data_IF_735878578491
#
_entry.id   IF_735878578491
#
_cell.length_a   1.000
_cell.length_b   1.000
_cell.length_c   1.000
_cell.angle_alpha   90.00
_cell.angle_beta   90.00
_cell.angle_gamma   90.00
#
_symmetry.space_group_name_H-M   'P 1'
#
loop_
_entity.id
_entity.type
_entity.pdbx_description
1 polymer ?
#
# COMPACT_ATOMS: atom_id res chain seq x y z
N UNK A 1 -7.87 6.49 22.57
CA UNK A 1 -9.12 8.11 21.21
C UNK A 1 -9.81 6.44 20.62
N UNK A 2 -10.85 6.08 20.66
CA UNK A 2 -11.60 5.09 19.77
C UNK A 2 -12.17 5.69 18.72
N UNK A 3 -11.00 6.16 17.81
CA UNK A 3 -11.84 6.55 16.52
C UNK A 3 -10.93 5.49 15.17
N UNK A 4 -11.94 4.78 15.10
CA UNK A 4 -11.76 4.03 14.01
C UNK A 4 -12.19 2.35 13.53
N UNK A 5 -13.46 2.46 13.92
CA UNK A 5 -14.22 0.85 13.07
C UNK A 5 -13.56 1.64 11.30
N UNK A 6 -12.40 0.53 10.73
CA UNK A 6 -12.26 0.39 9.20
C UNK A 6 -13.56 0.53 8.67
N UNK A 7 -13.35 1.03 7.47
CA UNK A 7 -14.42 1.74 6.74
C UNK A 7 -14.82 0.07 6.40
N UNK A 8 -14.48 -1.15 6.25
CA UNK A 8 -14.79 -2.08 5.80
C UNK A 8 -15.57 -3.10 6.76
N UNK A 9 -15.21 -2.56 8.64
CA UNK A 9 -15.84 -3.18 9.22
C UNK A 9 -17.10 -2.14 9.59
N UNK A 10 -17.52 -1.07 8.57
CA UNK A 10 -18.79 -0.64 8.77
C UNK A 10 -19.98 -0.99 8.16
N UNK A 11 -18.75 -1.24 7.01
CA UNK A 11 -19.83 -1.59 5.04
C UNK A 11 -20.20 -2.96 5.58
N UNK A 12 -19.48 -3.73 6.31
CA UNK A 12 -19.69 -5.31 6.78
C UNK A 12 -20.87 -5.26 7.65
N UNK A 13 -21.08 -4.12 8.82
CA UNK A 13 -21.76 -4.61 9.25
C UNK A 13 -23.34 -4.28 8.63
N UNK A 14 -23.24 -3.63 7.64
CA UNK A 14 -25.00 -3.39 7.17
C UNK A 14 -24.92 -4.62 5.96
N UNK A 15 -24.42 -5.41 5.94
CA UNK A 15 -24.05 -6.61 5.06
C UNK A 15 -25.27 -7.72 5.70
N UNK A 16 -26.41 -7.77 5.46
CA UNK A 16 -27.43 -9.02 5.76
C UNK A 16 -26.79 -10.29 5.07
N UNK A 17 -26.06 -11.13 5.45
CA UNK A 17 -25.91 -12.81 4.64
C UNK A 17 -27.42 -13.07 4.67
N UNK A 18 -28.16 -12.58 3.54
CA UNK A 18 -29.39 -13.46 2.88
C UNK A 18 -29.11 -15.31 3.14
N UNK A 19 -29.52 -15.85 4.19
CA UNK A 19 -29.53 -16.84 4.13
C UNK A 19 -30.64 -17.75 3.26
N UNK A 20 -29.94 -18.26 1.97
CA UNK A 20 -30.54 -18.86 0.66
C UNK A 20 -30.20 -20.57 1.39
N UNK A 21 -31.03 -21.26 1.65
CA UNK A 21 -31.16 -22.76 1.69
C UNK A 21 -30.58 -23.75 0.19
N UNK A 22 -30.01 -24.63 0.72
CA UNK A 22 -29.19 -25.52 -0.52
C UNK A 22 -29.92 -25.90 -1.39
N UNK A 23 -31.53 -26.49 -1.65
CA UNK A 23 -32.16 -26.26 -2.06
C UNK A 23 -32.80 -25.27 -2.60
N UNK A 24 -32.51 -23.90 -2.83
CA UNK A 24 -32.80 -23.11 -3.81
C UNK A 24 -31.55 -22.71 -4.82
N UNK A 25 -31.02 -22.90 -4.19
CA UNK A 25 -29.28 -22.39 -5.42
C UNK A 25 -28.95 -23.42 -5.74
N UNK A 26 -29.67 -24.82 -5.78
CA UNK A 26 -29.53 -25.93 -6.73
C UNK A 26 -30.71 -25.39 -8.30
N UNK A 27 -31.63 -24.76 -8.40
CA UNK A 27 -32.44 -24.36 -9.52
C UNK A 27 -32.63 -23.27 -10.18
N UNK A 28 -31.07 -22.80 -9.97
CA UNK A 28 -31.08 -21.54 -10.89
C UNK A 28 -29.71 -21.81 -11.86
N UNK A 29 -30.07 -22.25 -13.60
CA UNK A 29 -28.43 -22.26 -14.02
C UNK A 29 -28.16 -20.77 -14.53
N UNK A 30 -27.75 -19.45 -13.44
CA UNK A 30 -28.00 -18.28 -13.73
C UNK A 30 -26.84 -17.62 -12.56
N UNK A 31 -26.33 -18.45 -11.57
CA UNK A 31 -26.32 -17.94 -10.06
C UNK A 31 -24.47 -18.67 -9.68
N UNK A 32 -23.81 -18.32 -10.77
CA UNK A 32 -22.58 -19.00 -9.70
C UNK A 32 -22.14 -18.08 -8.66
N UNK A 33 -22.84 -17.01 -8.71
CA UNK A 33 -21.97 -16.43 -7.19
C UNK A 33 -23.14 -16.85 -6.60
N UNK A 34 -24.22 -17.19 -6.41
CA UNK A 34 -25.19 -17.79 -5.06
C UNK A 34 -24.75 -19.15 -4.77
N UNK A 35 -24.17 -20.03 -6.31
CA UNK A 35 -23.47 -21.39 -5.87
C UNK A 35 -22.50 -21.53 -5.18
N UNK A 36 -21.06 -20.45 -5.31
CA UNK A 36 -20.13 -20.56 -4.76
C UNK A 36 -19.97 -20.03 -3.62
N UNK A 37 -21.13 -19.19 -2.95
CA UNK A 37 -21.66 -18.56 -1.51
C UNK A 37 -22.42 -18.80 -0.44
N UNK A 38 -22.86 -20.59 -1.56
CA UNK A 38 -23.93 -21.38 -0.79
C UNK A 38 -22.92 -22.54 -0.39
N UNK A 39 -21.85 -22.81 -1.32
CA UNK A 39 -20.85 -23.35 -1.05
C UNK A 39 -20.09 -23.56 0.22
N UNK A 40 -19.84 -22.20 0.30
CA UNK A 40 -19.01 -21.44 1.69
C UNK A 40 -19.63 -21.99 2.76
N UNK A 41 -21.03 -21.48 2.78
CA UNK A 41 -21.81 -20.93 3.91
C UNK A 41 -21.68 -22.52 4.34
N UNK A 42 -22.34 -24.26 3.86
CA UNK A 42 -22.12 -25.36 3.60
C UNK A 42 -20.85 -26.20 4.42
N UNK A 43 -19.71 -25.29 3.83
CA UNK A 43 -18.19 -25.87 4.30
C UNK A 43 -18.36 -25.14 5.56
N UNK A 44 -19.04 -24.01 6.02
CA UNK A 44 -18.62 -23.35 7.57
C UNK A 44 -17.33 -22.24 7.53
N UNK A 45 -17.22 -21.41 6.23
CA UNK A 45 -16.19 -20.98 5.75
C UNK A 45 -17.08 -19.41 5.47
N UNK A 46 -17.79 -18.90 7.00
CA UNK A 46 -18.30 -17.80 7.10
C UNK A 46 -17.99 -16.64 6.92
N UNK A 47 -16.49 -16.32 6.73
CA UNK A 47 -15.85 -15.23 7.01
C UNK A 47 -15.54 -14.78 5.40
N UNK A 48 -15.09 -16.48 4.55
CA UNK A 48 -14.98 -16.02 3.11
C UNK A 48 -16.17 -15.97 2.65
N UNK A 49 -17.65 -16.44 3.16
CA UNK A 49 -18.73 -16.05 2.63
C UNK A 49 -18.96 -14.07 2.79
N UNK A 50 -18.98 -13.74 3.79
CA UNK A 50 -19.35 -12.64 3.92
C UNK A 50 -18.24 -11.61 3.24
N UNK A 51 -17.06 -11.86 3.23
CA UNK A 51 -16.09 -11.28 2.28
C UNK A 51 -16.53 -11.11 0.41
N UNK A 52 -16.91 -12.69 0.42
CA UNK A 52 -17.17 -12.80 -0.96
C UNK A 52 -18.82 -11.82 -1.50
N UNK A 53 -19.95 -12.11 -0.23
CA UNK A 53 -20.78 -11.15 -0.35
C UNK A 53 -20.46 -9.93 -0.63
N UNK A 54 -19.74 -9.17 0.06
CA UNK A 54 -19.58 -8.04 -0.41
C UNK A 54 -18.96 -7.50 -1.65
N UNK A 55 -18.14 -8.59 -1.68
CA UNK A 55 -17.62 -8.08 -3.36
C UNK A 55 -18.63 -8.40 -4.36
N UNK A 56 -19.52 -9.12 -4.42
CA UNK A 56 -21.29 -9.23 -5.01
C UNK A 56 -21.72 -8.20 -5.28
N UNK A 57 -21.79 -7.43 -3.76
CA UNK A 57 -22.19 -6.29 -3.59
C UNK A 57 -21.94 -4.80 -4.46
N UNK A 58 -20.74 -4.99 -3.70
CA UNK A 58 -19.50 -3.99 -4.60
C UNK A 58 -19.82 -3.99 -5.92
N UNK A 59 -19.64 -4.60 -6.92
CA UNK A 59 -19.54 -5.41 -8.22
C UNK A 59 -20.71 -4.51 -8.60
N UNK A 60 -22.40 -5.39 -7.75
CA UNK A 60 -23.53 -4.82 -8.63
C UNK A 60 -23.88 -3.42 -8.51
N UNK A 61 -22.97 -2.80 -7.54
CA UNK A 61 -23.43 -1.22 -7.25
C UNK A 61 -22.57 -0.53 -8.24
N UNK A 62 -21.14 -1.17 -8.69
CA UNK A 62 -20.48 -0.55 -9.26
C UNK A 62 -20.96 -0.82 -10.71
N UNK A 63 -21.93 -1.89 -11.54
CA UNK A 63 -21.78 -1.83 -12.70
C UNK A 63 -23.23 -1.19 -12.99
N UNK A 64 -23.96 -1.16 -11.94
CA UNK A 64 -25.69 -0.07 -11.91
C UNK A 64 -25.50 1.22 -12.16
N UNK A 65 -24.05 1.87 -11.38
CA UNK A 65 -23.54 3.01 -11.72
C UNK A 65 -22.29 3.44 -13.22
N UNK A 66 -22.82 2.02 -13.73
CA UNK A 66 -21.60 2.04 -15.02
C UNK A 66 -20.52 2.59 -14.69
N UNK A 67 -19.67 2.51 -13.61
CA UNK A 67 -18.44 2.55 -13.18
C UNK A 67 -17.80 1.71 -13.68
N UNK A 68 -18.39 -0.08 -13.88
CA UNK A 68 -17.51 -0.57 -14.60
C UNK A 68 -18.38 -1.78 -15.31
N UNK A 69 -17.64 -1.95 -16.71
CA UNK A 69 -18.53 -2.97 -17.87
C UNK A 69 -18.43 -3.98 -17.77
N UNK A 70 -17.38 -4.81 -17.17
CA UNK A 70 -16.80 -6.17 -16.68
C UNK A 70 -17.15 -6.43 -15.47
N UNK A 71 -17.84 -7.73 -15.58
CA UNK A 71 -17.91 -8.85 -14.26
C UNK A 71 -17.02 -9.66 -13.75
N UNK A 72 -16.53 -9.84 -13.25
CA UNK A 72 -15.57 -11.14 -12.60
C UNK A 72 -16.22 -12.40 -13.06
N UNK A 73 -17.02 -12.93 -12.91
CA UNK A 73 -17.51 -13.77 -13.26
C UNK A 73 -16.89 -14.09 -15.30
N UNK A 74 -16.94 -13.05 -15.85
CA UNK A 74 -16.14 -12.78 -16.66
C UNK A 74 -14.70 -13.66 -17.22
N UNK A 75 -14.22 -13.50 -15.84
CA UNK A 75 -13.13 -14.11 -15.62
C UNK A 75 -13.02 -15.38 -14.52
N UNK A 76 -13.54 -16.45 -15.37
CA UNK A 76 -14.32 -17.67 -14.25
C UNK A 76 -13.00 -18.40 -14.04
N UNK A 77 -12.18 -18.43 -14.57
CA UNK A 77 -10.85 -19.40 -14.23
C UNK A 77 -9.92 -18.59 -12.93
N UNK A 78 -10.03 -17.31 -13.27
CA UNK A 78 -9.07 -16.32 -11.40
C UNK A 78 -9.94 -16.44 -10.67
N UNK A 79 -11.42 -16.37 -10.69
CA UNK A 79 -12.35 -16.31 -9.68
C UNK A 79 -12.82 -17.50 -8.98
N UNK A 80 -12.64 -18.53 -9.71
CA UNK A 80 -12.81 -19.83 -8.91
C UNK A 80 -11.20 -20.37 -8.30
N UNK A 81 -10.12 -19.97 -8.82
CA UNK A 81 -8.80 -19.92 -7.91
C UNK A 81 -8.71 -19.14 -6.89
N UNK A 82 -9.30 -17.94 -6.74
CA UNK A 82 -9.52 -17.06 -6.16
C UNK A 82 -10.77 -17.63 -4.40
N UNK A 83 -11.35 -18.15 -5.29
CA UNK A 83 -12.29 -18.25 -4.27
C UNK A 83 -11.69 -19.67 -3.87
N UNK A 84 -11.31 -21.13 -4.22
CA UNK A 84 -10.68 -22.10 -3.65
C UNK A 84 -9.48 -21.96 -2.91
N UNK A 85 -8.82 -20.49 -3.58
CA UNK A 85 -7.38 -20.45 -2.58
C UNK A 85 -7.75 -19.61 -1.27
N UNK A 86 -9.31 -18.53 -1.31
CA UNK A 86 -9.76 -18.03 -0.11
C UNK A 86 -10.44 -18.90 1.18
N UNK A 87 -11.05 -19.95 0.39
CA UNK A 87 -11.86 -21.32 1.45
C UNK A 87 -10.71 -22.16 2.06
N UNK A 88 -9.57 -22.88 1.11
CA UNK A 88 -8.78 -23.15 2.03
C UNK A 88 -8.04 -22.54 3.00
N UNK A 89 -7.90 -20.78 2.79
CA UNK A 89 -6.91 -20.50 4.17
C UNK A 89 -7.89 -20.22 5.35
N UNK A 90 -9.18 -19.99 5.10
CA UNK A 90 -10.49 -20.00 6.57
C UNK A 90 -10.35 -21.20 7.08
N UNK A 91 -10.55 -22.65 6.28
CA UNK A 91 -10.27 -23.84 6.36
C UNK A 91 -9.09 -24.02 7.52
N UNK A 92 -8.14 -23.43 6.75
CA UNK A 92 -6.66 -23.84 7.41
C UNK A 92 -6.60 -23.24 9.01
N UNK A 93 -6.81 -21.96 8.84
CA UNK A 93 -7.22 -20.91 9.91
C UNK A 93 -7.95 -21.42 11.06
N UNK A 94 -8.77 -22.12 10.72
CA UNK A 94 -9.61 -22.74 12.12
C UNK A 94 -9.33 -23.94 12.88
N UNK A 95 -7.84 -24.39 12.38
CA UNK A 95 -6.99 -25.00 13.14
C UNK A 95 -5.92 -24.47 14.19
N UNK A 96 -5.64 -23.07 14.39
CA UNK A 96 -5.76 -22.35 15.20
C UNK A 96 -4.22 -22.77 15.63
N UNK A 97 -3.49 -23.68 14.99
CA UNK A 97 -1.64 -23.63 15.32
C UNK A 97 -0.94 -22.66 14.84
N UNK A 98 0.38 -22.51 15.13
CA UNK A 98 1.59 -21.34 14.83
C UNK A 98 1.60 -21.71 13.11
N UNK A 99 1.55 -22.66 12.88
CA UNK A 99 1.71 -23.34 11.34
C UNK A 99 0.53 -22.91 10.45
N UNK A 100 -0.84 -23.24 11.17
CA UNK A 100 -1.86 -22.84 10.47
C UNK A 100 -2.01 -21.55 9.79
N UNK A 101 -1.74 -20.45 10.68
CA UNK A 101 -1.34 -19.32 10.96
C UNK A 101 -0.42 -18.89 9.46
N UNK A 102 0.28 -19.39 9.23
CA UNK A 102 1.80 -19.12 8.07
C UNK A 102 1.00 -19.79 7.38
N UNK A 103 0.66 -20.86 6.76
CA UNK A 103 0.02 -21.20 5.81
C UNK A 103 -1.81 -20.40 5.47
N UNK A 104 -2.56 -19.67 6.45
CA UNK A 104 -3.50 -19.16 5.92
C UNK A 104 -2.35 -17.79 5.14
N UNK A 105 -1.71 -17.31 5.80
CA UNK A 105 -0.81 -16.28 4.91
C UNK A 105 0.04 -16.47 3.69
N UNK A 106 0.25 -17.29 3.35
CA UNK A 106 0.47 -17.64 2.29
C UNK A 106 -0.46 -18.03 1.28
N UNK A 107 -1.20 -18.34 1.31
CA UNK A 107 -2.75 -18.57 0.73
C UNK A 107 -3.36 -17.33 0.69
N UNK A 108 -3.41 -16.16 1.71
CA UNK A 108 -4.37 -14.85 1.11
C UNK A 108 -3.05 -14.33 0.16
N UNK A 109 -1.93 -14.54 0.59
CA UNK A 109 -0.73 -13.80 -0.71
C UNK A 109 -0.63 -14.09 -1.79
N UNK A 110 -1.03 -15.58 -2.11
CA UNK A 110 -1.32 -16.21 -3.30
C UNK A 110 -2.92 -15.61 -3.86
N UNK A 111 -3.44 -15.18 -3.20
CA UNK A 111 -4.55 -14.97 -3.32
C UNK A 111 -4.76 -13.62 -4.18
N UNK A 112 -3.83 -12.62 -3.50
CA UNK A 112 -3.10 -11.64 -3.47
C UNK A 112 -2.77 -11.26 -5.01
N UNK A 113 -1.74 -12.51 -5.16
CA UNK A 113 -1.21 -12.68 -6.73
C UNK A 113 -1.76 -12.93 -7.26
N UNK A 114 -3.00 -13.35 -7.33
CA UNK A 114 -3.94 -13.66 -8.41
C UNK A 114 -5.02 -12.54 -8.98
N UNK A 115 -5.34 -11.49 -7.48
CA UNK A 115 -6.02 -9.98 -8.11
C UNK A 115 -5.06 -9.13 -8.92
N UNK A 116 -3.77 -9.06 -8.62
CA UNK A 116 -3.13 -8.14 -9.13
C UNK A 116 -2.55 -8.96 -10.40
N UNK A 117 -2.72 -9.92 -11.15
CA UNK A 117 -2.55 -10.36 -12.57
C UNK A 117 -4.23 -9.89 -13.30
N UNK A 118 -4.85 -9.41 -12.60
CA UNK A 118 -6.21 -9.53 -13.38
C UNK A 118 -6.05 -7.88 -14.04
N UNK A 119 -6.52 -7.66 -15.63
CA UNK A 119 -6.61 -6.64 -16.06
C UNK A 119 -6.89 -5.44 -15.75
N UNK A 120 -6.23 -3.96 -15.66
CA UNK A 120 -6.51 -2.91 -15.36
C UNK A 120 -8.14 -2.68 -15.14
N UNK A 121 -9.14 -3.16 -16.21
CA UNK A 121 -10.41 -3.40 -16.06
C UNK A 121 -10.95 -3.66 -14.93
N UNK A 122 -10.68 -4.44 -14.03
CA UNK A 122 -10.38 -5.18 -12.85
C UNK A 122 -10.00 -4.32 -11.87
N UNK A 123 -9.44 -3.41 -11.62
CA UNK A 123 -8.74 -2.29 -11.27
C UNK A 123 -9.76 -2.17 -9.65
N UNK A 124 -11.09 -2.29 -9.89
CA UNK A 124 -11.61 -2.16 -8.23
C UNK A 124 -12.05 -3.71 -7.67
N UNK A 125 -12.07 -4.61 -8.30
CA UNK A 125 -11.57 -5.72 -7.63
C UNK A 125 -10.62 -6.06 -6.73
N UNK A 126 -8.96 -5.93 -7.23
CA UNK A 126 -8.25 -5.63 -6.32
C UNK A 126 -8.06 -4.72 -5.46
N UNK A 127 -8.60 -3.51 -6.23
CA UNK A 127 -8.74 -2.42 -4.84
C UNK A 127 -9.23 -3.02 -3.45
N UNK A 128 -10.72 -3.65 -3.80
CA UNK A 128 -11.69 -3.86 -2.64
C UNK A 128 -11.15 -5.18 -1.97
N UNK A 129 -10.61 -6.34 -3.09
CA UNK A 129 -9.80 -7.55 -2.41
C UNK A 129 -8.50 -6.81 -1.12
N UNK A 130 -7.75 -6.26 -1.66
CA UNK A 130 -6.75 -5.31 -1.19
C UNK A 130 -6.84 -4.92 0.15
N UNK A 131 -8.17 -4.20 0.04
CA UNK A 131 -9.00 -3.70 1.75
C UNK A 131 -9.26 -4.85 2.21
N UNK A 132 -10.02 -5.74 2.28
CA UNK A 132 -10.14 -6.88 2.78
C UNK A 132 -8.68 -7.74 3.10
N UNK A 133 -7.78 -8.22 2.33
CA UNK A 133 -6.52 -8.75 3.11
C UNK A 133 -6.10 -7.77 4.47
N UNK A 134 -5.98 -6.55 4.07
CA UNK A 134 -5.36 -5.48 4.86
C UNK A 134 -6.07 -5.76 6.34
N UNK A 135 -7.67 -5.67 6.37
CA UNK A 135 -8.44 -6.03 7.68
C UNK A 135 -7.97 -7.20 8.22
N UNK A 136 -7.78 -8.38 7.38
CA UNK A 136 -7.30 -9.87 7.81
C UNK A 136 -6.32 -9.88 8.51
N UNK A 137 -5.02 -9.11 7.57
CA UNK A 137 -4.03 -9.05 8.39
C UNK A 137 -3.72 -7.93 9.45
N UNK A 138 -4.52 -7.02 9.69
CA UNK A 138 -4.68 -6.21 11.15
C UNK A 138 -5.50 -6.48 12.08
N UNK A 139 -5.91 -7.55 11.40
CA UNK A 139 -7.13 -8.75 13.02
C UNK A 139 -6.13 -9.49 13.42
N UNK A 140 -4.88 -9.69 13.34
CA UNK A 140 -3.92 -10.73 13.62
C UNK A 140 -2.98 -10.24 15.12
N UNK A 141 -2.77 -10.52 16.12
CA UNK A 141 -2.24 -10.10 16.85
C UNK A 141 -0.57 -9.61 16.66
N UNK A 142 0.32 -8.92 17.50
CA UNK A 142 1.65 -8.38 16.97
C UNK A 142 2.86 -9.58 17.44
N UNK A 143 2.19 -10.65 17.98
CA UNK A 143 3.09 -11.41 18.17
C UNK A 143 3.44 -12.96 17.47
N UNK A 144 2.74 -12.38 16.06
CA UNK A 144 2.97 -13.60 15.12
C UNK A 144 3.89 -13.67 14.11
N UNK A 145 5.22 -13.75 15.06
CA UNK A 145 6.56 -13.76 14.16
C UNK A 145 7.05 -14.33 13.13
N UNK A 146 6.22 -15.57 12.73
CA UNK A 146 6.29 -16.27 11.68
C UNK A 146 5.73 -15.83 10.49
N UNK A 147 4.61 -14.63 10.20
CA UNK A 147 3.92 -14.36 9.60
C UNK A 147 4.03 -12.93 9.39
N UNK A 148 5.30 -12.17 10.16
CA UNK A 148 5.92 -11.13 9.75
C UNK A 148 6.04 -10.60 8.36
N UNK A 149 7.11 -11.05 7.68
CA UNK A 149 7.59 -11.10 6.18
C UNK A 149 6.13 -11.13 5.47
N UNK A 150 5.29 -11.88 5.84
CA UNK A 150 4.35 -11.92 4.53
C UNK A 150 3.17 -10.72 4.91
N UNK A 151 3.08 -10.23 6.05
CA UNK A 151 2.35 -9.13 6.70
C UNK A 151 3.17 -7.70 6.04
N UNK A 152 4.44 -7.70 5.96
CA UNK A 152 5.50 -6.57 5.53
C UNK A 152 4.83 -6.24 3.98
N UNK A 153 4.83 -7.36 3.41
CA UNK A 153 4.80 -7.68 1.56
C UNK A 153 3.99 -7.43 1.70
N UNK A 154 2.30 -7.74 2.55
CA UNK A 154 1.17 -7.32 2.16
C UNK A 154 0.71 -5.79 2.09
N UNK A 155 1.23 -5.14 3.22
CA UNK A 155 1.20 -3.64 3.87
C UNK A 155 2.02 -2.73 2.72
N UNK A 156 3.52 -3.51 2.54
CA UNK A 156 3.71 -3.06 1.05
C UNK A 156 3.23 -2.81 -0.22
N UNK A 157 2.58 -3.95 -0.70
CA UNK A 157 1.59 -4.15 -2.31
C UNK A 157 0.47 -3.30 -1.50
N UNK A 158 -0.12 -2.96 -0.75
CA UNK A 158 -1.55 -1.96 -0.35
C UNK A 158 -1.00 -0.76 -0.39
N UNK A 159 0.65 -0.11 0.25
CA UNK A 159 0.70 1.08 -0.06
C UNK A 159 1.47 1.42 -1.62
N UNK A 160 1.86 0.60 -1.90
CA UNK A 160 2.16 0.70 -3.51
C UNK A 160 0.65 0.77 -4.24
N UNK A 161 -0.55 0.06 -3.75
CA UNK A 161 -1.41 0.21 -5.13
C UNK A 161 -1.56 1.49 -4.98
N UNK A 162 -1.60 2.16 -3.63
CA UNK A 162 -2.58 3.41 -3.38
C UNK A 162 -1.86 4.75 -3.97
N UNK A 163 -0.59 4.36 -4.32
CA UNK A 163 0.39 5.36 -5.06
C UNK A 163 -0.22 6.13 -6.15
N UNK A 164 -0.83 5.18 -6.92
CA UNK A 164 -1.09 5.50 -8.85
C UNK A 164 -2.75 6.21 -8.43
N UNK A 165 -2.85 6.14 -7.40
CA UNK A 165 -4.57 6.52 -7.17
C UNK A 165 -5.39 7.94 -7.57
N UNK A 166 -6.27 8.24 -8.20
CA UNK A 166 -6.80 9.29 -8.57
C UNK A 166 -7.11 9.98 -7.14
N UNK A 167 -7.43 9.51 -6.32
CA UNK A 167 -7.91 10.18 -5.29
C UNK A 167 -6.48 10.14 -4.22
N UNK A 168 -5.50 10.14 -4.24
CA UNK A 168 -4.57 9.84 -3.79
C UNK A 168 -4.59 10.71 -2.28
N UNK A 169 -4.18 9.60 -1.50
CA UNK A 169 -4.11 10.51 0.45
C UNK A 169 -2.99 9.85 0.77
N UNK A 170 -1.77 10.81 1.32
CA UNK A 170 -0.77 10.38 1.63
C UNK A 170 -0.59 9.68 3.05
N UNK A 171 -1.90 9.85 3.80
CA UNK A 171 -2.93 9.02 4.93
C UNK A 171 -2.35 7.84 5.26
N UNK A 172 -2.89 7.08 4.41
CA UNK A 172 -2.89 5.80 3.92
C UNK A 172 -1.87 5.07 3.82
N UNK A 173 -0.92 5.34 2.68
CA UNK A 173 0.15 5.00 2.44
C UNK A 173 1.49 5.26 3.90
N UNK A 174 1.40 6.58 4.14
CA UNK A 174 2.24 6.37 5.22
C UNK A 174 2.36 5.56 6.58
N UNK A 175 0.93 5.55 6.81
CA UNK A 175 0.50 4.48 7.65
C UNK A 175 1.14 2.71 7.74
N UNK A 176 0.78 2.70 5.82
CA UNK A 176 0.98 0.80 6.18
C UNK A 176 2.54 0.90 5.66
N UNK A 177 3.45 1.91 4.83
CA UNK A 177 4.34 1.78 4.95
C UNK A 177 5.41 1.88 6.20
N UNK A 178 4.72 2.55 7.04
CA UNK A 178 5.69 2.54 8.38
C UNK A 178 5.07 1.25 9.43
N UNK A 179 3.71 0.36 8.82
CA UNK A 179 3.85 -0.61 9.27
C UNK A 179 4.90 -1.81 8.37
N UNK A 180 5.16 -1.86 6.93
CA UNK A 180 5.98 -2.55 6.37
C UNK A 180 7.12 -2.16 6.91
N UNK A 181 7.86 -1.31 7.48
CA UNK A 181 9.19 -1.04 7.61
C UNK A 181 9.55 -1.39 9.14
N UNK A 182 8.83 -1.57 10.04
CA UNK A 182 9.00 -1.39 11.28
C UNK A 182 9.15 -3.48 11.30
N UNK A 183 8.23 -3.87 10.71
CA UNK A 183 8.79 -5.64 10.25
C UNK A 183 9.64 -5.99 9.45
N UNK A 184 9.95 -5.06 8.58
CA UNK A 184 11.22 -5.65 7.29
C UNK A 184 12.27 -5.15 7.86
N UNK A 185 12.68 -4.08 8.79
CA UNK A 185 13.33 -3.48 9.35
C UNK A 185 15.04 -4.39 9.88
N UNK A 186 15.90 -4.20 9.85
CA UNK A 186 17.03 -5.33 9.57
C UNK A 186 16.94 -6.75 9.19
N UNK A 187 16.05 -6.93 8.44
CA UNK A 187 15.77 -8.32 7.76
C UNK A 187 16.08 -8.67 6.92
N UNK A 188 16.75 -10.04 6.08
CA UNK A 188 17.24 -9.91 4.86
C UNK A 188 15.98 -10.48 3.33
N UNK A 189 14.66 -10.29 3.81
CA UNK A 189 13.83 -10.48 3.02
C UNK A 189 13.81 -10.03 1.94
N UNK A 190 13.15 -10.99 0.75
CA UNK A 190 13.26 -10.46 -0.70
C UNK A 190 11.80 -9.51 -0.70
N UNK A 191 11.91 -9.11 -2.31
CA UNK A 191 10.76 -8.01 -2.75
C UNK A 191 10.07 -9.09 -3.48
N UNK A 192 10.74 -10.31 -3.81
CA UNK A 192 9.85 -11.29 -5.05
C UNK A 192 9.07 -10.00 -6.26
N UNK A 193 7.51 -10.84 -5.80
CA UNK A 193 6.67 -10.31 -6.83
C UNK A 193 6.25 -8.89 -6.35
N UNK A 194 6.68 -8.23 -5.68
CA UNK A 194 6.44 -6.68 -5.58
C UNK A 194 6.69 -5.60 -6.57
N UNK A 195 8.08 -6.10 -6.98
CA UNK A 195 8.69 -4.83 -8.33
C UNK A 195 8.48 -5.85 -9.49
N UNK A 196 8.45 -5.34 -10.62
CA UNK A 196 8.94 -5.67 -12.14
C UNK A 196 10.21 -5.86 -12.55
N UNK A 197 10.89 -5.07 -11.48
CA UNK A 197 12.79 -4.85 -11.82
C UNK A 197 13.26 -6.31 -11.12
N UNK A 198 13.82 -6.38 -12.14
CA UNK A 198 14.46 -8.31 -11.77
C UNK A 198 15.39 -7.63 -11.01
N UNK A 199 15.72 -6.80 -10.23
CA UNK A 199 16.65 -6.76 -8.86
C UNK A 199 15.96 -7.39 -7.91
N UNK A 200 17.16 -8.43 -6.91
CA UNK A 200 17.25 -9.08 -5.65
C UNK A 200 17.14 -8.36 -4.65
N UNK A 201 16.09 -7.48 -4.79
CA UNK A 201 16.38 -5.97 -3.74
C UNK A 201 15.86 -6.61 -1.97
N UNK A 202 16.49 -6.34 -0.91
CA UNK A 202 15.93 -6.16 0.06
C UNK A 202 14.69 -5.48 0.89
N UNK A 203 13.81 -6.51 0.70
CA UNK A 203 12.38 -5.80 1.46
C UNK A 203 12.71 -4.22 2.21
N UNK A 204 13.56 -4.44 3.54
CA UNK A 204 13.76 -3.39 3.80
C UNK A 204 14.28 -2.06 2.97
N UNK A 205 15.13 -2.44 2.51
CA UNK A 205 15.55 -1.32 0.91
C UNK A 205 14.26 -1.30 0.35
N UNK A 206 13.53 -1.85 -0.06
CA UNK A 206 12.69 -1.13 -1.19
C UNK A 206 11.38 -0.28 -0.49
N UNK A 207 11.27 -0.77 0.86
CA UNK A 207 10.09 -0.44 1.70
C UNK A 207 10.76 1.04 2.36
N UNK A 208 11.87 1.25 2.51
CA UNK A 208 12.54 2.54 2.74
C UNK A 208 12.54 3.97 1.97
N UNK A 209 13.40 3.03 0.72
CA UNK A 209 13.60 4.22 -0.22
C UNK A 209 11.66 4.40 -1.09
N UNK A 210 10.56 3.66 -1.09
CA UNK A 210 9.67 3.71 -1.73
C UNK A 210 8.74 5.02 -0.67
N UNK A 211 9.19 4.64 0.94
CA UNK A 211 8.24 5.48 1.72
C UNK A 211 8.96 6.38 1.94
N UNK A 212 10.23 6.77 1.81
CA UNK A 212 10.93 8.41 1.66
C UNK A 212 10.45 9.01 0.44
N UNK A 213 10.51 8.38 -0.93
CA UNK A 213 9.64 8.87 -1.72
C UNK A 213 8.11 9.59 -1.51
N UNK A 214 7.11 8.42 -0.75
CA UNK A 214 5.76 8.76 -0.69
C UNK A 214 6.17 10.23 0.68
N UNK A 215 7.32 10.30 1.62
CA UNK A 215 7.37 11.27 2.44
C UNK A 215 7.85 12.51 2.21
N UNK A 216 8.69 12.33 1.14
CA UNK A 216 8.94 13.64 0.27
C UNK A 216 7.74 14.62 -0.61
N UNK A 217 7.15 13.76 -1.31
CA UNK A 217 5.72 13.80 -1.81
C UNK A 217 4.87 14.54 -1.25
N UNK A 218 4.54 13.95 -0.13
CA UNK A 218 3.61 14.19 1.14
C UNK A 218 4.24 15.70 1.75
N UNK A 219 5.39 15.91 1.94
CA UNK A 219 6.35 17.05 2.23
C UNK A 219 5.82 18.69 1.51
N UNK A 220 5.96 18.26 0.32
CA UNK A 220 5.73 19.07 -1.34
C UNK A 220 4.62 19.50 -1.23
N UNK A 221 3.12 18.70 -0.41
CA UNK A 221 2.13 19.16 -0.31
C UNK A 221 1.54 20.34 0.64
N UNK A 222 2.91 20.50 1.64
CA UNK A 222 2.71 21.13 2.41
C UNK A 222 3.20 22.54 2.41
N UNK A 223 4.28 22.80 1.47
CA UNK A 223 5.22 23.91 1.28
C UNK A 223 4.01 25.26 1.52
N UNK A 224 2.81 25.69 1.19
CA UNK A 224 2.39 26.98 0.90
C UNK A 224 1.19 26.46 2.23
N UNK A 225 0.38 25.45 2.50
CA UNK A 225 -0.50 25.12 3.92
C UNK A 225 -0.34 25.10 5.12
N UNK A 226 0.79 24.07 5.10
CA UNK A 226 1.41 23.82 6.66
C UNK A 226 3.07 23.82 6.98
N UNK A 227 3.93 24.56 6.38
CA UNK A 227 4.88 24.27 6.49
C UNK A 227 5.91 23.31 7.33
N UNK A 228 5.57 23.66 8.29
CA UNK A 228 5.94 22.87 9.94
C UNK A 228 5.63 21.49 9.76
N UNK A 229 4.40 20.97 9.27
CA UNK A 229 4.45 19.82 8.44
C UNK A 229 5.26 18.91 7.42
N UNK A 230 5.32 19.58 6.57
CA UNK A 230 6.32 19.82 5.87
C UNK A 230 7.19 19.41 5.61
N UNK A 231 8.29 20.56 7.16
CA UNK A 231 9.39 19.84 7.24
C UNK A 231 9.62 18.79 8.21
N UNK A 232 8.44 18.22 9.16
CA UNK A 232 8.51 16.95 9.55
C UNK A 232 8.35 15.72 8.45
N UNK A 233 7.62 15.77 7.50
CA UNK A 233 7.58 14.91 6.55
C UNK A 233 9.27 14.58 5.71
N UNK A 234 9.60 16.10 5.36
CA UNK A 234 10.90 15.32 4.77
C UNK A 234 12.12 15.28 6.33
N UNK A 235 11.95 15.15 7.21
CA UNK A 235 12.93 14.85 8.07
C UNK A 235 12.39 13.67 8.74
N UNK A 236 11.42 13.03 8.10
CA UNK A 236 11.41 11.68 7.94
C UNK A 236 12.06 11.11 6.79
N UNK A 237 11.42 11.25 5.50
CA UNK A 237 12.02 10.94 4.90
C UNK A 237 13.37 10.73 4.18
N UNK A 238 14.04 11.91 4.72
CA UNK A 238 16.03 11.85 5.38
C UNK A 238 16.22 11.02 6.42
N UNK A 239 15.67 10.91 7.33
CA UNK A 239 15.89 9.67 8.39
C UNK A 239 15.70 8.45 7.40
N UNK A 240 15.03 8.09 6.48
CA UNK A 240 14.46 7.02 5.99
C UNK A 240 15.31 6.18 4.96
N UNK A 241 15.51 7.35 4.09
CA UNK A 241 17.20 6.94 3.41
C UNK A 241 18.18 6.48 3.94
N UNK A 242 18.28 7.62 5.08
CA UNK A 242 19.68 7.33 6.19
C UNK A 242 19.75 5.96 6.56
N UNK A 243 18.73 5.17 7.11
CA UNK A 243 18.58 4.07 7.55
C UNK A 243 18.69 2.89 6.59
N UNK A 244 18.81 2.96 5.16
CA UNK A 244 18.59 1.79 3.87
C UNK A 244 20.02 2.15 3.22
N UNK A 245 20.50 3.22 3.42
CA UNK A 245 21.96 3.24 3.13
C UNK A 245 21.96 4.84 2.01
N UNK A 246 23.14 5.32 1.93
CA UNK A 246 22.89 6.66 1.23
C UNK A 246 23.32 6.72 0.01
N UNK A 247 24.67 5.53 -0.25
CA UNK A 247 25.53 5.74 -1.12
C UNK A 247 24.83 5.87 -2.40
N UNK A 248 23.83 4.62 -2.64
CA UNK A 248 23.28 4.68 -3.77
C UNK A 248 21.73 5.94 -4.31
N UNK A 249 21.88 6.69 -2.94
CA UNK A 249 20.12 6.55 -3.39
C UNK A 249 20.61 8.90 -3.30
N UNK A 250 21.81 9.00 -3.60
CA UNK A 250 22.21 10.36 -3.65
C UNK A 250 21.38 11.49 -4.14
N UNK A 251 20.54 10.84 -4.76
CA UNK A 251 19.20 12.28 -5.95
C UNK A 251 18.37 11.90 -5.05
N UNK A 252 18.08 11.07 -4.06
CA UNK A 252 16.56 11.30 -3.61
C UNK A 252 17.11 11.97 -2.07
N UNK A 253 18.56 11.70 -1.34
CA UNK A 253 18.87 12.74 -0.36
C UNK A 253 18.10 13.94 -0.96
N UNK A 254 19.14 14.27 -1.84
CA UNK A 254 19.13 15.74 -2.60
C UNK A 254 17.95 16.12 -2.58
N UNK A 255 17.07 15.84 -3.65
CA UNK A 255 15.36 15.91 -3.47
C UNK A 255 14.76 16.01 -2.45
N UNK A 256 15.22 15.40 -1.31
CA UNK A 256 14.72 15.54 0.27
C UNK A 256 15.00 16.44 0.57
N UNK A 257 16.36 16.59 0.61
CA UNK A 257 16.83 18.09 1.26
C UNK A 257 16.42 19.65 0.84
N UNK A 258 16.29 19.35 -0.77
CA UNK A 258 15.62 20.53 -1.42
C UNK A 258 14.33 20.71 -0.90
N UNK A 259 13.61 19.80 -1.18
CA UNK A 259 12.37 20.61 -0.14
C UNK A 259 12.18 20.83 1.35
N UNK A 260 12.90 20.28 2.07
CA UNK A 260 13.10 20.88 3.68
C UNK A 260 13.65 22.25 3.49
N UNK A 261 14.79 22.85 2.37
CA UNK A 261 15.15 24.10 2.51
C UNK A 261 14.18 24.81 2.00
N UNK A 262 13.51 25.01 0.79
CA UNK A 262 12.38 25.69 0.62
C UNK A 262 11.23 25.54 1.85
N UNK A 263 10.95 24.51 2.35
CA UNK A 263 9.59 24.74 3.11
C UNK A 263 10.26 25.58 4.56
N UNK A 264 11.37 25.81 4.67
CA UNK A 264 12.38 26.92 6.10
C UNK A 264 12.54 28.26 5.04
N UNK A 265 12.46 28.17 4.23
CA UNK A 265 12.38 29.52 3.01
C UNK A 265 10.86 30.42 3.59
N UNK A 266 9.84 29.42 3.22
CA UNK A 266 8.54 29.63 3.24
C UNK A 266 8.21 30.35 4.80
N UNK A 267 8.82 29.27 6.20
CA UNK A 267 8.76 30.15 7.52
C UNK A 267 10.21 31.30 7.85
N UNK A 268 10.62 31.49 6.94
CA UNK A 268 11.68 33.03 6.69
C UNK A 268 12.67 32.15 7.69
N UNK A 269 13.25 31.22 7.93
CA UNK A 269 14.41 30.49 8.15
C UNK A 269 15.39 30.52 7.22
N UNK A 270 15.86 31.16 6.38
CA UNK A 270 16.83 31.41 5.83
C UNK A 270 18.34 30.67 5.94
N UNK A 271 18.74 30.85 6.59
CA UNK A 271 19.74 30.31 7.64
C UNK A 271 20.08 29.23 7.33
N UNK A 272 19.11 28.50 8.32
CA UNK A 272 18.98 27.04 7.77
C UNK A 272 18.67 25.98 6.73
N UNK A 273 18.00 27.10 6.61
CA UNK A 273 17.33 26.81 4.36
C UNK A 273 19.31 26.50 3.77
N UNK A 274 19.72 27.90 3.72
CA UNK A 274 21.14 27.68 3.35
C UNK A 274 22.27 27.12 3.37
N UNK A 275 21.90 26.47 4.78
CA UNK A 275 22.89 24.95 5.29
C UNK A 275 22.96 23.98 5.18
N UNK A 276 21.20 23.99 4.79
CA UNK A 276 20.24 22.60 4.21
C UNK A 276 21.00 22.41 2.58
N UNK A 277 20.67 23.80 1.63
CA UNK A 277 20.66 23.57 0.44
C UNK A 277 22.86 23.35 0.36
N UNK A 278 23.45 23.68 0.49
CA UNK A 278 24.79 23.83 1.32
C UNK A 278 25.09 21.89 1.30
N UNK A 279 24.84 21.32 1.80
CA UNK A 279 24.47 20.12 2.23
C UNK A 279 24.47 18.99 0.95
N UNK A 280 23.19 19.56 0.31
CA UNK A 280 22.55 18.51 -1.23
C UNK A 280 23.76 19.01 -2.00
N UNK A 281 24.20 20.10 -2.09
CA UNK A 281 25.55 20.69 -2.94
C UNK A 281 26.88 19.47 -3.15
N UNK A 282 26.44 19.09 -1.80
CA UNK A 282 28.07 18.31 -1.95
C UNK A 282 27.51 16.86 -2.11
N UNK A 283 25.91 16.09 -2.14
CA UNK A 283 25.60 15.09 -2.76
C UNK A 283 25.87 14.80 -4.55
N UNK A 284 25.85 16.21 -5.07
CA UNK A 284 25.50 16.67 -6.52
C UNK A 284 27.18 16.49 -6.84
N UNK A 285 28.28 16.78 -6.25
CA UNK A 285 29.70 17.16 -6.60
C UNK A 285 30.05 15.83 -7.71
N UNK A 286 30.43 16.30 -8.67
CA UNK A 286 31.08 15.05 -9.47
C UNK A 286 30.17 14.49 -10.56
N UNK A 287 28.87 14.55 -10.19
CA UNK A 287 27.49 13.86 -10.86
C UNK A 287 27.48 14.34 -12.02
N UNK A 288 27.66 13.94 -13.22
CA UNK A 288 27.17 14.40 -14.83
C UNK A 288 25.94 13.86 -15.25
N UNK A 289 25.05 13.01 -14.79
CA UNK A 289 23.80 12.31 -15.44
C UNK A 289 22.57 13.72 -15.03
N UNK A 290 21.89 13.67 -16.25
CA UNK A 290 20.89 14.44 -16.44
C UNK A 290 19.41 14.09 -15.17
N UNK A 291 19.88 13.55 -14.68
CA UNK A 291 18.68 14.02 -13.40
C UNK A 291 19.16 14.69 -12.46
N UNK A 292 20.74 14.27 -11.97
CA UNK A 292 21.43 15.07 -11.01
C UNK A 292 21.54 16.57 -11.53
N UNK A 293 21.79 16.91 -12.76
CA UNK A 293 21.83 18.52 -13.19
C UNK A 293 20.45 19.30 -13.17
N UNK A 294 19.33 18.15 -13.49
CA UNK A 294 18.00 18.71 -12.55
C UNK A 294 18.11 19.51 -11.43
N UNK A 295 18.60 18.30 -10.70
CA UNK A 295 18.21 18.83 -9.32
C UNK A 295 19.39 20.09 -8.91
N UNK A 296 20.18 20.01 -9.65
CA UNK A 296 21.23 21.04 -9.95
C UNK A 296 20.51 22.14 -10.00
N UNK A 297 20.05 22.55 -10.60
CA UNK A 297 19.10 23.84 -11.26
C UNK A 297 18.48 24.06 -10.65
N UNK A 298 17.30 23.23 -9.97
CA UNK A 298 16.77 23.34 -8.86
C UNK A 298 17.49 23.81 -7.51
N UNK A 299 18.38 23.88 -6.96
CA UNK A 299 19.25 23.67 -5.63
C UNK A 299 20.00 25.42 -5.83
N UNK A 300 20.24 26.07 -7.26
CA UNK A 300 20.67 26.93 -7.74
C UNK A 300 19.40 28.27 -7.78
N UNK A 301 18.19 27.48 -8.21
CA UNK A 301 17.07 28.71 -8.03
C UNK A 301 16.81 28.90 -6.82
N UNK A 302 17.11 28.07 -6.09
CA UNK A 302 16.25 28.03 -4.49
C UNK A 302 16.96 28.76 -3.84
N UNK A 303 18.95 28.90 -4.06
CA UNK A 303 19.89 29.43 -4.01
C UNK A 303 19.76 31.38 -3.83
N UNK A 304 19.20 31.39 -5.50
CA UNK A 304 18.86 32.51 -5.34
C UNK A 304 17.78 33.15 -4.71
N UNK A 305 16.40 32.31 -4.45
CA UNK A 305 15.49 33.20 -3.88
C UNK A 305 15.75 33.48 -2.21
N UNK A 306 16.48 32.56 -1.83
CA UNK A 306 17.17 32.27 -0.32
C UNK A 306 18.05 33.45 -0.38
N UNK A 307 19.24 33.91 -0.95
CA UNK A 307 19.97 35.09 -1.03
C UNK A 307 19.50 36.47 -1.77
N UNK A 308 18.14 36.80 -2.62
CA UNK A 308 17.63 37.60 -2.26
C UNK A 308 16.92 38.74 -1.09
N UNK A 309 16.74 37.73 -0.30
CA UNK A 309 15.66 37.78 0.78
C UNK A 309 16.82 37.96 1.88
N UNK A 310 17.92 37.36 1.95
CA UNK A 310 19.21 38.24 3.01
C UNK A 310 19.37 39.15 2.52
N UNK A 311 19.44 40.43 1.70
CA UNK A 311 19.97 41.63 1.26
C UNK A 311 18.94 42.73 1.65
#
# INVERSE_FOLDING_TARGET
MAAGRSYLKRIMAGVEIDHMTLTQAKRGHHELYQALLSELCFEGCMTCAKYFEYLVCEENALFNDKFIKKRMWAKKTELLKLYETCKSAELVSKLKTCLSRKSTYELIYQALSIAKSLPDSFHWFTKSFLEIIIEIADSFGVNDIMCCELRAKIYTHFAVFHMSGRAHSFKREITYFEKALSLSRTKDWRTDNITLVFDEQNLHEFVGVTFASVLFKSAKAFIHTNPKLGIEQADRSIKCIAEVGQMKLKILVAKAILVKARLLIEISNYKEAMRHLRSAERYLMGEKNNEFQKVRCELNISKAFGLHILR
#
